data_IF_018761785416
#
_entry.id   IF_018761785416
#
_cell.length_a   1.000
_cell.length_b   1.000
_cell.length_c   1.000
_cell.angle_alpha   90.00
_cell.angle_beta   90.00
_cell.angle_gamma   90.00
#
_symmetry.space_group_name_H-M   'P 1'
#
loop_
_entity.id
_entity.type
_entity.pdbx_description
1 polymer ?
#
# COMPACT_ATOMS: atom_id res chain seq x y z
N UNK A 1 9.03 16.11 -21.21
CA UNK A 1 9.61 15.75 -19.64
C UNK A 1 8.55 15.97 -18.98
N UNK A 2 8.11 15.12 -17.89
CA UNK A 2 6.96 15.21 -17.28
C UNK A 2 6.78 16.08 -16.29
N UNK A 3 5.66 16.82 -16.02
CA UNK A 3 6.14 17.77 -15.37
C UNK A 3 5.97 17.93 -13.82
N UNK A 4 7.02 17.53 -12.81
CA UNK A 4 6.31 16.93 -11.55
C UNK A 4 5.81 18.39 -10.85
N UNK A 5 4.39 17.77 -10.45
CA UNK A 5 3.72 18.79 -9.71
C UNK A 5 4.94 19.10 -8.18
N UNK A 6 4.72 20.16 -7.75
CA UNK A 6 4.65 21.14 -6.77
C UNK A 6 4.27 20.10 -5.65
N UNK A 7 4.46 18.92 -5.34
CA UNK A 7 3.83 17.68 -3.69
C UNK A 7 3.78 16.40 -4.30
N UNK A 8 4.01 16.02 -5.50
CA UNK A 8 4.28 14.90 -5.90
C UNK A 8 5.60 14.07 -5.77
N UNK A 9 6.03 13.61 -4.73
CA UNK A 9 6.49 12.36 -4.57
C UNK A 9 6.53 11.03 -4.87
N UNK A 10 7.96 11.10 -5.76
CA UNK A 10 7.83 10.37 -6.64
C UNK A 10 8.02 9.20 -5.67
N UNK A 11 7.46 7.85 -5.85
CA UNK A 11 7.71 6.57 -5.43
C UNK A 11 9.32 6.14 -5.27
N UNK A 12 9.81 5.90 -3.79
CA UNK A 12 11.35 5.32 -3.78
C UNK A 12 11.34 4.19 -3.23
N UNK A 13 12.45 3.36 -2.76
CA UNK A 13 12.61 1.96 -2.75
C UNK A 13 12.28 1.86 -0.88
N UNK A 14 11.87 1.20 -0.69
CA UNK A 14 11.74 1.04 0.60
C UNK A 14 10.67 2.03 1.64
N UNK A 15 9.69 2.48 0.48
CA UNK A 15 8.29 3.24 1.22
C UNK A 15 7.66 1.88 1.27
N UNK A 16 6.27 1.77 1.64
CA UNK A 16 5.23 1.24 2.10
C UNK A 16 4.39 1.49 1.10
N UNK A 17 3.74 1.03 0.48
CA UNK A 17 2.50 0.92 -0.78
C UNK A 17 1.35 -0.34 -0.30
N UNK A 18 0.61 0.34 -1.16
CA UNK A 18 -1.08 -0.10 -1.50
C UNK A 18 -1.14 -0.82 -2.91
N UNK A 19 -1.25 -1.91 -3.05
CA UNK A 19 -2.05 -2.49 -4.73
C UNK A 19 -3.32 -2.41 -4.17
N UNK A 20 -4.19 -1.92 -5.04
CA UNK A 20 -5.64 -1.81 -5.62
C UNK A 20 -6.11 -2.57 -6.65
N UNK A 21 -6.91 -3.63 -7.24
CA UNK A 21 -7.52 -3.53 -8.12
C UNK A 21 -9.08 -3.90 -8.30
N UNK A 22 -9.97 -2.75 -8.65
CA UNK A 22 -11.22 -2.82 -9.03
C UNK A 22 -11.76 -3.47 -9.65
N UNK A 23 -12.92 -4.03 -9.95
CA UNK A 23 -13.67 -4.72 -10.48
C UNK A 23 -15.54 -4.56 -10.39
N UNK A 24 -16.01 -3.98 -11.60
CA UNK A 24 -17.39 -3.30 -11.07
C UNK A 24 -17.69 -2.60 -9.82
N UNK A 25 -17.15 -1.82 -9.66
CA UNK A 25 -17.27 -1.18 -8.49
C UNK A 25 -16.87 -1.85 -6.87
N UNK A 26 -16.09 -3.08 -7.40
CA UNK A 26 -15.99 -4.40 -5.89
C UNK A 26 -14.34 -3.87 -5.95
N UNK A 27 -13.46 -4.05 -4.81
CA UNK A 27 -12.53 -4.60 -4.65
C UNK A 27 -11.98 -5.74 -4.61
N UNK A 28 -11.39 -6.18 -5.43
CA UNK A 28 -11.10 -7.44 -5.98
C UNK A 28 -9.45 -8.15 -5.55
N UNK A 29 -8.82 -7.23 -5.38
CA UNK A 29 -7.88 -7.10 -4.96
C UNK A 29 -7.08 -5.94 -4.32
N UNK A 30 -6.09 -6.57 -2.85
CA UNK A 30 -5.83 -5.35 -2.31
C UNK A 30 -4.49 -5.87 -1.12
N UNK A 31 -3.07 -5.39 -1.66
CA UNK A 31 -2.26 -5.76 -0.88
C UNK A 31 -1.34 -4.93 -0.58
N UNK A 32 -0.51 -4.76 0.69
CA UNK A 32 0.53 -3.93 1.21
C UNK A 32 1.60 -4.48 0.69
N UNK A 33 2.57 -3.93 0.41
CA UNK A 33 3.84 -4.44 0.01
C UNK A 33 4.78 -3.37 0.25
N UNK A 34 6.44 -3.70 0.68
CA UNK A 34 7.61 -2.85 0.53
C UNK A 34 7.97 -2.81 -0.73
N UNK A 35 8.18 -1.42 -1.49
CA UNK A 35 8.75 -1.37 -2.83
C UNK A 35 10.40 -1.40 -2.29
N UNK A 36 10.41 -2.16 -3.40
CA UNK A 36 12.26 -2.90 -3.13
C UNK A 36 12.67 -3.07 -4.41
N UNK A 37 14.08 -2.89 -5.14
CA UNK A 37 14.58 -3.02 -6.27
C UNK A 37 14.80 -4.48 -6.27
N UNK A 38 14.46 -4.67 -7.87
CA UNK A 38 15.11 -6.51 -8.29
C UNK A 38 13.70 -7.03 -7.66
N UNK A 39 12.90 -6.71 -7.21
CA UNK A 39 11.58 -7.12 -6.62
C UNK A 39 10.46 -7.47 -7.56
N UNK A 40 9.05 -8.41 -7.34
CA UNK A 40 8.01 -8.21 -8.02
C UNK A 40 6.34 -8.19 -7.20
N UNK A 41 5.78 -7.84 -7.64
CA UNK A 41 4.65 -7.60 -6.78
C UNK A 41 3.55 -8.72 -7.79
N UNK A 42 3.18 -10.00 -7.04
CA UNK A 42 2.62 -10.98 -7.33
C UNK A 42 1.14 -10.52 -6.94
N UNK A 43 -0.01 -10.39 -8.33
CA UNK A 43 -1.52 -10.63 -8.23
C UNK A 43 -2.32 -11.83 -8.62
N UNK A 44 -3.08 -12.22 -8.66
CA UNK A 44 -4.12 -13.40 -9.36
C UNK A 44 -4.24 -12.11 -10.57
N UNK A 45 -4.45 -11.14 -10.63
CA UNK A 45 -4.57 -10.04 -11.63
C UNK A 45 -3.18 -9.93 -12.69
N UNK A 46 -2.30 -10.78 -12.09
CA UNK A 46 -1.22 -10.63 -12.57
C UNK A 46 -0.03 -9.76 -11.99
N UNK A 47 1.28 -9.67 -12.43
CA UNK A 47 3.13 -9.09 -12.00
C UNK A 47 3.27 -8.01 -12.53
N UNK A 48 3.68 -6.72 -11.25
CA UNK A 48 4.38 -5.92 -11.69
C UNK A 48 5.86 -5.75 -11.28
N UNK A 49 6.39 -5.22 -11.93
CA UNK A 49 7.87 -5.06 -11.50
C UNK A 49 7.95 -3.95 -10.66
N UNK A 50 8.70 -3.69 -9.76
CA UNK A 50 9.07 -3.19 -8.91
C UNK A 50 9.81 -1.82 -9.12
N UNK A 51 10.13 -2.20 -10.06
CA UNK A 51 11.30 -1.28 -10.80
C UNK A 51 10.10 -0.43 -11.67
N UNK A 52 9.01 -0.79 -12.28
CA UNK A 52 7.87 -0.37 -13.04
C UNK A 52 7.27 0.69 -12.02
N UNK A 53 7.18 0.47 -10.67
CA UNK A 53 6.76 1.72 -9.58
C UNK A 53 7.67 2.81 -9.13
N UNK A 54 9.43 2.26 -9.07
CA UNK A 54 9.64 3.53 -8.64
C UNK A 54 10.14 4.38 -9.70
N UNK A 55 10.18 5.95 -9.56
CA UNK A 55 10.15 7.03 -9.74
C UNK A 55 8.80 7.35 -10.82
N UNK A 56 7.60 6.81 -9.80
CA UNK A 56 6.37 7.27 -10.95
C UNK A 56 5.72 8.55 -9.07
N UNK A 57 4.93 9.15 -9.37
CA UNK A 57 3.79 9.55 -8.59
C UNK A 57 3.20 8.58 -8.25
N UNK A 58 2.56 8.77 -6.90
CA UNK A 58 1.71 8.35 -6.28
C UNK A 58 0.42 8.17 -6.50
N UNK A 59 -0.34 7.12 -6.50
CA UNK A 59 -1.73 7.31 -6.98
C UNK A 59 -1.84 6.98 -8.51
N UNK A 60 -0.88 6.30 -9.13
CA UNK A 60 -0.98 5.77 -10.79
C UNK A 60 -1.18 4.51 -10.45
N UNK A 61 -2.43 4.43 -12.04
CA UNK A 61 -2.57 2.86 -12.50
C UNK A 61 -1.19 2.14 -13.13
N UNK A 62 -0.41 1.35 -13.00
CA UNK A 62 -0.02 0.56 -13.25
C UNK A 62 -0.34 -0.44 -13.79
N UNK A 63 0.53 -1.13 -15.12
CA UNK A 63 -0.65 -2.39 -15.86
C UNK A 63 0.57 -3.65 -16.00
N UNK A 64 -0.27 -4.24 -15.49
CA UNK A 64 0.21 -5.77 -15.07
C UNK A 64 1.05 -6.46 -16.40
N UNK A 65 1.96 -7.85 -16.18
CA UNK A 65 2.44 -8.07 -17.33
C UNK A 65 1.29 -8.81 -18.19
N UNK A 66 0.08 -9.32 -17.80
CA UNK A 66 -1.61 -9.45 -18.20
C UNK A 66 -2.11 -8.78 -18.77
N UNK A 67 -1.90 -7.24 -18.58
CA UNK A 67 -2.75 -5.98 -19.17
C UNK A 67 -3.74 -5.45 -18.11
N UNK A 68 -3.72 -5.94 -17.26
CA UNK A 68 -4.89 -5.59 -16.28
C UNK A 68 -4.18 -4.19 -15.30
N UNK A 69 -4.91 -3.06 -15.39
CA UNK A 69 -4.53 -1.82 -14.38
C UNK A 69 -4.47 -1.87 -13.10
N UNK A 70 -3.69 -1.77 -11.88
CA UNK A 70 -3.49 -2.27 -10.74
C UNK A 70 -3.34 -0.49 -10.13
N UNK A 71 -3.75 -0.11 -9.06
CA UNK A 71 -3.75 1.38 -8.24
C UNK A 71 -2.57 0.95 -7.76
N UNK A 72 -1.79 2.03 -7.72
CA UNK A 72 -0.63 2.28 -6.68
C UNK A 72 -0.71 3.31 -5.73
N UNK A 73 -0.32 3.16 -4.69
CA UNK A 73 -0.84 4.50 -3.55
C UNK A 73 0.17 4.70 -2.20
N UNK A 74 -0.18 5.48 -1.52
CA UNK A 74 0.21 5.14 -0.26
C UNK A 74 -0.81 5.22 0.22
N UNK A 75 -0.64 4.02 1.72
CA UNK A 75 -1.65 3.83 2.33
C UNK A 75 -1.92 4.51 3.44
N UNK A 76 -3.34 4.95 3.93
CA UNK A 76 -3.62 5.84 4.95
C UNK A 76 -3.97 5.07 6.06
N UNK A 77 -3.78 5.19 7.39
CA UNK A 77 -3.20 4.93 8.83
C UNK A 77 -4.06 4.06 8.69
N UNK A 78 -5.62 3.92 8.50
CA UNK A 78 -6.58 2.78 8.74
C UNK A 78 -6.37 1.63 7.92
N UNK A 79 -5.82 1.21 6.15
CA UNK A 79 -4.88 0.66 5.58
C UNK A 79 -3.86 0.15 5.85
N UNK A 80 -3.43 0.76 6.20
CA UNK A 80 -1.71 0.36 7.24
C UNK A 80 -1.71 -0.86 8.23
N UNK A 81 -3.12 -0.38 9.00
CA UNK A 81 -3.55 -1.26 10.33
C UNK A 81 -4.14 -2.47 9.42
N UNK A 82 -4.72 -1.83 8.53
CA UNK A 82 -5.84 -3.23 8.22
C UNK A 82 -4.84 -4.26 7.19
N UNK A 83 -4.00 -3.50 6.67
CA UNK A 83 -3.35 -4.63 5.43
C UNK A 83 -1.53 -4.71 5.77
N UNK A 84 -1.13 -4.08 6.83
CA UNK A 84 0.45 -4.84 7.11
C UNK A 84 0.37 -5.65 7.25
N UNK A 85 1.53 -6.59 6.78
CA UNK A 85 1.98 -7.63 7.33
C UNK A 85 2.20 -8.20 8.45
N UNK A 86 1.45 -8.76 9.31
CA UNK A 86 1.04 -9.40 11.06
C UNK A 86 2.65 -9.33 11.34
N UNK A 87 3.60 -8.57 11.39
CA UNK A 87 4.39 -9.25 12.67
C UNK A 87 4.05 -9.47 13.89
N UNK A 88 4.45 -10.81 14.86
CA UNK A 88 3.56 -10.73 15.72
C UNK A 88 3.76 -9.26 16.77
N UNK A 89 2.47 -8.92 17.28
CA UNK A 89 1.75 -8.55 17.83
C UNK A 89 -0.15 -8.63 18.07
N UNK A 90 -0.30 -8.78 19.12
CA UNK A 90 -1.05 -9.75 19.74
C UNK A 90 -2.02 -8.82 19.78
N UNK A 91 -2.71 -7.45 19.58
CA UNK A 91 -3.35 -6.31 19.69
C UNK A 91 -4.28 -5.48 18.32
N UNK A 92 -5.37 -6.49 18.38
CA UNK A 92 -6.06 -5.37 17.40
C UNK A 92 -6.65 -3.73 17.88
N UNK A 93 -6.59 -2.88 16.92
CA UNK A 93 -6.91 -1.63 17.77
C UNK A 93 -8.19 -1.35 18.89
N UNK A 94 -9.03 -2.56 18.42
CA UNK A 94 -10.08 -2.67 19.69
C UNK A 94 -9.59 -2.91 21.25
N UNK A 95 -8.78 -3.80 20.89
CA UNK A 95 -7.98 -4.24 22.35
C UNK A 95 -6.77 -3.43 23.13
N UNK A 96 -6.28 -2.71 21.80
CA UNK A 96 -5.60 -1.32 22.39
C UNK A 96 -6.29 0.00 23.00
N UNK A 97 -7.13 0.56 22.24
CA UNK A 97 -8.24 1.39 22.92
C UNK A 97 -8.82 1.00 24.57
N UNK A 98 -9.20 -0.41 24.40
CA UNK A 98 -9.36 -0.90 25.76
C UNK A 98 -8.44 -0.89 26.77
N UNK A 99 -7.10 -1.34 26.21
CA UNK A 99 -5.93 -1.31 27.27
C UNK A 99 -5.47 0.08 27.52
N UNK A 100 -5.64 1.11 26.62
CA UNK A 100 -5.77 2.52 26.79
C UNK A 100 -6.47 3.02 27.59
N UNK A 101 -7.66 2.60 27.82
CA UNK A 101 -8.52 3.33 28.70
C UNK A 101 -8.51 2.50 30.19
N UNK A 102 -8.13 1.53 30.49
CA UNK A 102 -7.62 0.96 31.21
C UNK A 102 -5.95 1.38 31.84
N UNK A 103 -5.21 1.86 30.98
CA UNK A 103 -4.36 2.80 31.97
C UNK A 103 -4.50 3.91 31.83
N UNK A 104 -4.54 4.38 32.83
CA UNK A 104 -5.01 5.67 33.01
C UNK A 104 -3.78 6.70 32.80
N UNK A 105 -3.78 7.40 31.73
CA UNK A 105 -2.93 8.09 31.24
C UNK A 105 -3.06 9.33 30.76
N UNK A 106 -3.42 10.08 32.03
CA UNK A 106 -3.33 11.36 32.40
C UNK A 106 -2.12 12.51 31.79
N UNK A 107 -2.46 12.96 31.23
CA UNK A 107 -1.48 14.13 30.42
C UNK A 107 -0.98 15.50 31.77
#
# INVERSE_FOLDING_TARGET
>A
MPTLLPGEHLLTFGKLLLAEYRKKGRVEFRKMFQLQDGHRLQSSWGTIGHSDIAGLPAGDFIRTIHGTLILIHRPNLEEYLLYMKRGLAITYPMDASTMLMMMDVTN
#
